data_IF_092086844247
#
_entry.id   IF_092086844247
#
_cell.length_a   1.000
_cell.length_b   1.000
_cell.length_c   1.000
_cell.angle_alpha   90.00
_cell.angle_beta   90.00
_cell.angle_gamma   90.00
#
_symmetry.space_group_name_H-M   'P 1'
#
loop_
_entity.id
_entity.type
_entity.pdbx_description
1 polymer ?
#
# COMPACT_ATOMS: atom_id res chain seq x y z
N UNK A 1 14.20 -13.76 -17.61
CA UNK A 1 14.17 -14.75 -16.26
C UNK A 1 12.72 -14.74 -15.96
N UNK A 2 12.14 -16.02 -16.46
CA UNK A 2 10.86 -16.22 -16.06
C UNK A 2 10.38 -16.25 -14.44
N UNK A 3 9.83 -16.11 -13.88
CA UNK A 3 9.61 -15.94 -12.31
C UNK A 3 8.81 -17.30 -11.91
N UNK A 4 8.93 -18.35 -10.99
CA UNK A 4 8.18 -19.58 -11.31
C UNK A 4 7.03 -18.90 -10.25
N UNK A 5 5.63 -19.70 -11.14
CA UNK A 5 4.27 -19.37 -11.10
C UNK A 5 3.86 -20.30 -11.33
N UNK A 6 2.28 -19.88 -11.08
CA UNK A 6 1.49 -21.01 -11.69
C UNK A 6 0.46 -20.46 -13.24
N UNK A 7 0.84 -19.11 -13.08
CA UNK A 7 0.12 -17.96 -14.61
C UNK A 7 1.38 -18.35 -15.21
N UNK A 8 0.55 -18.39 -17.09
CA UNK A 8 1.41 -18.48 -18.11
C UNK A 8 1.78 -16.87 -18.45
N UNK A 9 2.65 -16.04 -18.06
CA UNK A 9 2.89 -14.93 -18.67
C UNK A 9 2.69 -14.43 -20.06
N UNK A 10 2.31 -15.15 -21.08
CA UNK A 10 2.33 -15.21 -22.40
C UNK A 10 0.85 -14.86 -22.40
N UNK A 11 0.00 -15.39 -21.38
CA UNK A 11 -1.41 -15.03 -21.63
C UNK A 11 -1.83 -14.15 -20.97
N UNK A 12 -1.10 -13.32 -20.19
CA UNK A 12 -1.58 -12.15 -19.34
C UNK A 12 -1.99 -11.00 -20.18
N UNK A 13 -3.08 -10.31 -19.70
CA UNK A 13 -4.18 -9.46 -20.58
C UNK A 13 -5.10 -8.62 -20.02
N UNK A 14 -4.99 -7.30 -20.07
CA UNK A 14 -6.49 -6.51 -19.51
C UNK A 14 -7.53 -7.04 -19.57
N UNK A 15 -8.27 -7.62 -18.33
CA UNK A 15 -9.58 -7.89 -17.74
C UNK A 15 -10.43 -6.92 -18.46
N UNK A 16 -11.72 -7.77 -18.62
CA UNK A 16 -13.27 -6.85 -18.45
C UNK A 16 -13.51 -5.77 -17.48
N UNK A 17 -12.95 -5.55 -16.57
CA UNK A 17 -13.16 -5.00 -15.35
C UNK A 17 -12.13 -3.48 -15.41
N UNK A 18 -12.18 -2.26 -15.24
CA UNK A 18 -11.65 -1.42 -15.22
C UNK A 18 -10.15 -2.27 -13.77
N UNK A 19 -8.71 -1.61 -14.51
CA UNK A 19 -7.59 -1.53 -13.54
C UNK A 19 -7.39 -3.76 -13.15
N UNK A 20 -7.92 -4.13 -14.02
CA UNK A 20 -7.96 -5.30 -13.74
C UNK A 20 -7.13 -6.00 -15.02
N UNK A 21 -6.21 -7.37 -14.34
CA UNK A 21 -5.61 -8.74 -15.36
C UNK A 21 -5.87 -9.56 -14.79
N UNK A 22 -5.93 -10.54 -16.52
CA UNK A 22 -6.24 -11.88 -16.46
C UNK A 22 -5.21 -12.77 -16.89
N UNK A 23 -4.82 -13.77 -17.00
CA UNK A 23 -4.26 -14.94 -17.03
C UNK A 23 -4.48 -16.11 -17.07
N UNK A 24 -4.18 -17.38 -17.46
CA UNK A 24 -4.47 -18.46 -17.48
C UNK A 24 -3.54 -19.52 -16.63
N UNK A 25 -4.04 -20.62 -16.95
CA UNK A 25 -2.81 -21.14 -15.92
C UNK A 25 -2.51 -22.27 -16.70
N UNK A 26 -0.98 -23.14 -16.25
CA UNK A 26 -0.84 -24.29 -16.69
C UNK A 26 -1.59 -25.48 -16.12
N UNK A 27 -2.12 -26.44 -17.61
CA UNK A 27 -2.14 -27.46 -16.99
C UNK A 27 -1.88 -28.52 -16.09
N UNK A 28 -2.08 -29.15 -14.57
CA UNK A 28 -1.06 -29.52 -14.05
C UNK A 28 -0.30 -30.84 -14.08
N UNK A 29 0.49 -30.97 -14.29
CA UNK A 29 1.33 -32.15 -14.34
C UNK A 29 0.83 -33.66 -13.49
N UNK A 30 -0.06 -34.48 -14.12
CA UNK A 30 -1.60 -35.08 -13.35
C UNK A 30 -1.13 -35.71 -12.01
N UNK A 31 -2.28 -35.05 -11.39
CA UNK A 31 -2.54 -36.03 -9.85
C UNK A 31 -2.49 -34.46 -8.95
N UNK A 32 -2.30 -33.70 -9.70
CA UNK A 32 -2.45 -31.97 -8.46
C UNK A 32 -3.87 -31.38 -9.53
N UNK A 33 -5.01 -31.00 -8.32
CA UNK A 33 -5.80 -30.38 -8.76
C UNK A 33 -5.57 -28.91 -8.35
N UNK A 34 -5.67 -28.14 -9.67
CA UNK A 34 -5.11 -26.99 -9.96
C UNK A 34 -6.12 -25.48 -9.02
N UNK A 35 -6.85 -25.97 -8.18
CA UNK A 35 -7.81 -25.14 -7.73
C UNK A 35 -7.09 -25.42 -6.48
N UNK A 36 -6.20 -26.67 -5.77
CA UNK A 36 -5.54 -26.24 -4.51
C UNK A 36 -4.67 -26.09 -4.85
N UNK A 37 -3.81 -25.62 -5.54
CA UNK A 37 -2.55 -25.08 -5.69
C UNK A 37 -2.98 -23.04 -5.87
N UNK A 38 -4.12 -22.88 -6.29
CA UNK A 38 -4.76 -21.47 -6.66
C UNK A 38 -4.88 -21.19 -5.49
N UNK A 39 -5.68 -21.93 -4.45
CA UNK A 39 -5.90 -21.37 -2.92
C UNK A 39 -4.72 -21.44 -2.13
N UNK A 40 -3.86 -22.06 -2.28
CA UNK A 40 -2.14 -21.79 -1.39
C UNK A 40 -1.50 -20.73 -1.77
N UNK A 41 -1.65 -20.78 -3.15
CA UNK A 41 -1.33 -19.17 -3.85
C UNK A 41 -1.39 -17.95 -3.33
N UNK A 42 -2.94 -17.68 -3.27
CA UNK A 42 -3.64 -16.42 -2.52
C UNK A 42 -3.29 -16.54 -1.28
N UNK A 43 -3.78 -17.79 -0.86
CA UNK A 43 -3.47 -17.62 0.73
C UNK A 43 -2.02 -17.08 0.87
N UNK A 44 -0.70 -17.47 0.43
CA UNK A 44 0.64 -17.07 0.55
C UNK A 44 0.88 -15.52 0.16
N UNK A 45 0.27 -14.85 -0.74
CA UNK A 45 -0.01 -13.58 -1.41
C UNK A 45 -0.54 -12.79 0.15
N UNK A 46 -1.61 -13.14 0.49
CA UNK A 46 -2.62 -12.66 1.53
C UNK A 46 -1.52 -12.28 2.57
N UNK A 47 -1.02 -13.96 3.12
CA UNK A 47 -0.38 -13.35 4.57
C UNK A 47 1.13 -12.52 4.12
N UNK A 48 1.78 -12.76 2.89
CA UNK A 48 2.76 -11.93 2.52
C UNK A 48 2.25 -10.24 3.07
N UNK A 49 1.21 -9.48 2.32
CA UNK A 49 0.72 -8.37 1.92
C UNK A 49 0.04 -7.51 3.25
N UNK A 50 -0.34 -8.81 3.84
CA UNK A 50 -1.17 -8.34 5.57
C UNK A 50 -0.58 -7.06 6.15
N UNK A 51 0.85 -7.41 6.66
CA UNK A 51 1.53 -6.39 7.35
C UNK A 51 1.17 -5.12 6.55
N UNK A 52 1.79 -4.99 5.20
CA UNK A 52 1.40 -4.00 4.30
C UNK A 52 -0.14 -2.68 4.36
N UNK A 53 -0.72 -4.03 4.79
CA UNK A 53 -2.25 -3.88 4.28
C UNK A 53 -2.41 -2.97 5.81
N UNK A 54 -1.89 -3.23 6.84
CA UNK A 54 -2.33 -3.29 8.55
C UNK A 54 -1.47 -1.70 8.79
N UNK A 55 0.34 -1.56 8.03
CA UNK A 55 0.41 -0.68 7.80
C UNK A 55 -0.34 1.22 7.55
N UNK A 56 -0.45 0.53 5.76
CA UNK A 56 -1.27 1.72 5.55
C UNK A 56 -2.30 2.35 6.23
N UNK A 57 -3.52 1.00 6.87
CA UNK A 57 -4.52 1.41 7.60
C UNK A 57 -4.28 2.16 8.42
N UNK A 58 -3.47 2.14 9.26
CA UNK A 58 -2.42 2.60 10.47
C UNK A 58 -1.91 4.10 9.93
N UNK A 59 -1.35 4.44 8.57
CA UNK A 59 -1.07 5.48 8.55
C UNK A 59 -2.52 6.68 8.14
N UNK A 60 -3.46 5.97 7.58
CA UNK A 60 -4.37 6.36 7.09
C UNK A 60 -5.36 7.41 8.70
N UNK A 61 -5.47 5.80 9.66
CA UNK A 61 -5.93 6.67 10.76
C UNK A 61 -5.27 7.89 11.40
N UNK A 62 -4.09 7.38 11.77
CA UNK A 62 -3.17 8.39 11.74
C UNK A 62 -3.35 10.22 11.20
N UNK A 63 -3.32 9.62 9.87
CA UNK A 63 -3.82 11.30 9.26
C UNK A 63 -5.17 11.91 9.46
N UNK A 64 -5.85 10.86 9.72
CA UNK A 64 -7.27 11.19 10.29
C UNK A 64 -7.51 11.81 11.47
N UNK A 65 -6.71 11.09 12.32
CA UNK A 65 -6.79 11.84 14.13
C UNK A 65 -5.88 12.88 13.86
N UNK A 66 -4.46 13.20 13.02
CA UNK A 66 -3.89 14.55 12.79
C UNK A 66 -4.79 15.54 12.22
N UNK A 67 -5.67 15.03 11.85
CA UNK A 67 -6.70 16.55 10.92
C UNK A 67 -7.77 16.86 11.97
N UNK A 68 -8.44 15.86 12.70
CA UNK A 68 -9.89 15.64 13.40
C UNK A 68 -9.79 16.67 14.77
N UNK A 69 -8.33 15.95 15.14
CA UNK A 69 -8.18 16.41 16.69
C UNK A 69 -6.23 16.59 16.98
N UNK A 70 -6.07 17.79 16.33
CA UNK A 70 -4.40 18.62 16.15
C UNK A 70 -4.40 18.48 17.86
N UNK A 71 -2.87 18.32 18.26
CA UNK A 71 -2.41 18.64 19.39
C UNK A 71 -2.38 20.53 19.83
N UNK A 72 -2.46 20.70 20.79
CA UNK A 72 -2.58 22.13 20.89
C UNK A 72 -1.16 22.77 20.49
N UNK A 73 -0.02 22.08 20.28
CA UNK A 73 1.12 22.76 19.76
C UNK A 73 0.91 22.95 18.05
N UNK A 74 -0.02 22.51 17.36
CA UNK A 74 -0.38 21.94 16.32
C UNK A 74 -1.26 22.97 15.82
N UNK A 75 -2.23 22.98 16.90
CA UNK A 75 -3.47 23.84 16.57
C UNK A 75 -2.79 25.74 16.83
N UNK A 76 -3.89 26.42 16.19
CA UNK A 76 -3.67 28.33 15.77
C UNK A 76 -5.23 28.10 16.58
N UNK A 77 -5.30 29.13 17.50
CA UNK A 77 -6.50 29.91 18.00
C UNK A 77 -7.58 30.45 16.80
N UNK A 78 -8.39 30.49 16.50
CA UNK A 78 -9.44 31.37 15.64
C UNK A 78 -8.75 32.59 15.19
N UNK A 79 -7.82 32.72 14.26
CA UNK A 79 -7.21 34.05 13.85
C UNK A 79 -5.68 34.56 13.42
N UNK A 80 -5.44 33.29 14.49
CA UNK A 80 -3.54 32.99 14.28
C UNK A 80 -3.21 32.25 13.55
N UNK A 81 -1.97 33.72 12.12
CA UNK A 81 -1.34 33.02 11.14
C UNK A 81 0.06 32.74 12.30
N UNK A 82 0.36 31.16 11.94
CA UNK A 82 1.75 30.77 13.07
C UNK A 82 2.69 31.25 12.25
N UNK A 83 3.24 32.52 12.68
CA UNK A 83 4.37 33.39 12.28
C UNK A 83 5.87 32.55 12.73
N UNK A 84 6.17 31.66 12.02
CA UNK A 84 7.69 31.16 12.39
C UNK A 84 8.51 31.83 12.10
N UNK A 85 8.76 32.47 13.44
CA UNK A 85 9.94 32.45 14.05
C UNK A 85 11.29 31.32 14.43
N UNK A 86 11.97 31.21 13.29
CA UNK A 86 13.32 30.11 13.51
C UNK A 86 13.22 29.31 14.90
N UNK A 87 12.75 28.15 13.98
CA UNK A 87 12.67 26.75 15.66
C UNK A 87 13.72 25.73 13.98
N UNK A 88 15.38 26.23 14.09
CA UNK A 88 15.69 24.52 13.35
C UNK A 88 15.11 23.45 14.99
N UNK A 89 14.17 22.18 14.42
CA UNK A 89 13.83 21.52 15.18
C UNK A 89 13.46 20.50 14.58
N UNK A 90 13.96 19.72 14.95
CA UNK A 90 13.89 18.25 14.66
C UNK A 90 13.02 17.25 14.22
N UNK A 91 11.72 17.90 14.19
CA UNK A 91 10.26 17.41 13.80
C UNK A 91 10.10 17.33 12.67
N UNK A 92 10.61 17.96 11.30
CA UNK A 92 10.33 18.82 10.55
C UNK A 92 10.95 17.37 9.25
N UNK A 93 12.30 16.71 9.79
CA UNK A 93 12.58 15.58 8.97
C UNK A 93 11.83 14.76 8.61
N UNK A 94 11.06 13.91 10.18
CA UNK A 94 9.79 12.79 9.71
C UNK A 94 8.77 13.39 8.51
N UNK A 95 8.45 14.29 8.53
CA UNK A 95 7.38 14.76 7.44
C UNK A 95 7.63 14.97 6.14
N UNK A 96 8.72 15.53 5.96
CA UNK A 96 9.59 15.09 4.45
C UNK A 96 9.41 13.80 4.39
N UNK A 97 10.57 13.14 5.05
CA UNK A 97 10.46 11.86 4.39
C UNK A 97 9.13 10.37 4.43
N UNK A 98 7.91 11.06 4.86
CA UNK A 98 6.76 10.81 5.34
C UNK A 98 5.89 10.78 3.44
N UNK A 99 5.77 12.25 3.45
CA UNK A 99 5.44 12.72 2.30
C UNK A 99 6.39 12.72 0.81
N UNK A 100 7.87 12.13 0.84
CA UNK A 100 8.40 11.59 -0.04
C UNK A 100 7.83 10.23 -0.30
N UNK A 101 7.76 9.27 0.54
CA UNK A 101 7.56 8.04 0.36
C UNK A 101 6.58 7.77 -0.29
N UNK A 102 5.06 8.72 0.17
CA UNK A 102 3.73 8.65 0.04
C UNK A 102 3.98 9.25 -1.86
N UNK A 103 3.89 10.08 -2.01
CA UNK A 103 4.44 10.36 -3.61
C UNK A 103 4.92 9.63 -4.68
N UNK A 104 5.86 8.74 -4.37
CA UNK A 104 6.57 7.89 -4.47
C UNK A 104 5.95 6.58 -5.11
N UNK A 105 4.27 5.97 -4.21
CA UNK A 105 3.92 5.15 -4.47
C UNK A 105 2.68 5.52 -4.86
N UNK A 106 2.35 6.59 -4.88
CA UNK A 106 1.01 7.47 -5.83
C UNK A 106 1.62 7.65 -7.56
N UNK A 107 2.56 7.34 -7.57
CA UNK A 107 2.86 8.55 -8.89
C UNK A 107 2.83 6.78 -10.17
#
# INVERSE_FOLDING_TARGET
MVRRGIIDPGTIKSGGAYASLEGSYNEPLEQIEITHLLLLNIYKFMVAELPDVEFRDYLKKKQEEFFANPDDFESTELGEIPAKQDVGGNGINAYKNYLTTFSLYEG
#
